data_IF_690613481608
#
_entry.id   IF_690613481608
#
_cell.length_a   1.000
_cell.length_b   1.000
_cell.length_c   1.000
_cell.angle_alpha   90.00
_cell.angle_beta   90.00
_cell.angle_gamma   90.00
#
_symmetry.space_group_name_H-M   'P 1'
#
loop_
_entity.id
_entity.type
_entity.pdbx_description
1 polymer ?
#
# COMPACT_ATOMS: atom_id res chain seq x y z
N UNK A 1 11.71 1.81 6.49
CA UNK A 1 10.17 1.94 6.85
C UNK A 1 9.29 0.72 7.38
N UNK A 2 8.75 0.52 6.04
CA UNK A 2 7.31 -0.95 5.86
C UNK A 2 7.47 -2.02 6.47
N UNK A 3 8.97 -2.47 6.63
CA UNK A 3 9.25 -3.97 7.10
C UNK A 3 8.81 -3.47 8.99
N UNK A 4 9.16 -2.55 9.21
CA UNK A 4 9.13 -1.91 10.52
C UNK A 4 7.81 -1.73 11.31
N UNK A 5 7.02 -1.43 10.29
CA UNK A 5 5.30 -1.34 10.35
C UNK A 5 4.55 -2.41 10.33
N UNK A 6 4.94 -3.28 9.33
CA UNK A 6 4.47 -4.71 9.02
C UNK A 6 4.60 -5.39 10.80
N UNK A 7 5.81 -5.49 10.67
CA UNK A 7 6.22 -6.41 12.01
C UNK A 7 5.47 -6.07 13.45
N UNK A 8 5.35 -4.63 13.46
CA UNK A 8 4.88 -3.51 14.57
C UNK A 8 3.55 -3.91 14.37
N UNK A 9 2.90 -4.00 13.81
CA UNK A 9 1.15 -4.17 13.40
C UNK A 9 0.85 -5.58 13.72
N UNK A 10 1.59 -6.91 12.63
CA UNK A 10 0.97 -7.94 12.42
C UNK A 10 1.78 -8.76 12.84
N UNK A 11 3.48 -9.07 13.49
CA UNK A 11 3.71 -10.32 14.25
C UNK A 11 3.85 -9.36 15.77
N UNK A 12 4.51 -8.64 16.28
CA UNK A 12 4.66 -8.37 17.48
C UNK A 12 3.53 -7.81 18.61
N UNK A 13 2.50 -7.60 17.18
CA UNK A 13 1.46 -6.38 17.58
C UNK A 13 1.35 -5.07 18.93
N UNK A 14 2.85 -4.41 18.83
CA UNK A 14 2.97 -3.43 19.58
C UNK A 14 2.45 -2.16 19.26
N UNK A 15 1.87 -2.00 17.81
CA UNK A 15 1.23 -0.75 17.42
C UNK A 15 -0.06 -0.43 17.82
N UNK A 16 -0.21 0.33 18.99
CA UNK A 16 -1.78 0.68 19.66
C UNK A 16 -2.23 1.84 19.86
N UNK A 17 -1.22 3.03 19.64
CA UNK A 17 -1.23 4.03 20.03
C UNK A 17 -0.92 4.86 18.33
N UNK A 18 -1.07 6.56 18.56
CA UNK A 18 -0.81 6.80 17.28
C UNK A 18 0.64 7.44 17.85
N UNK A 19 1.47 7.07 19.19
CA UNK A 19 2.76 7.47 19.69
C UNK A 19 3.63 6.14 19.15
N UNK A 20 3.02 5.09 19.05
CA UNK A 20 3.56 3.70 18.61
C UNK A 20 3.86 4.08 17.10
N UNK A 21 3.44 4.54 16.75
CA UNK A 21 3.53 4.73 15.22
C UNK A 21 4.51 6.13 15.10
N UNK A 22 4.74 6.85 15.70
CA UNK A 22 5.75 7.82 15.75
C UNK A 22 7.10 6.86 16.06
N UNK A 23 6.94 6.18 17.05
CA UNK A 23 8.22 5.45 17.26
C UNK A 23 9.10 4.29 16.35
N UNK A 24 7.97 4.02 15.66
CA UNK A 24 8.30 3.38 14.28
C UNK A 24 8.96 4.07 13.17
N UNK A 25 8.42 5.38 12.97
CA UNK A 25 9.08 6.13 12.22
C UNK A 25 10.93 6.58 12.87
N UNK A 26 10.76 6.84 14.15
CA UNK A 26 12.16 7.31 14.78
C UNK A 26 12.94 5.85 14.79
N UNK A 27 12.49 4.86 14.95
CA UNK A 27 13.17 3.72 15.02
C UNK A 27 13.88 3.98 13.50
N UNK A 28 13.20 3.80 12.60
CA UNK A 28 13.70 4.09 11.02
C UNK A 28 14.74 5.43 10.98
N UNK A 29 15.01 6.24 11.83
CA UNK A 29 15.94 7.17 11.45
C UNK A 29 15.34 8.91 10.91
N UNK A 30 13.71 8.29 11.12
CA UNK A 30 12.92 10.24 11.06
C UNK A 30 13.37 10.83 12.32
N UNK A 31 13.85 11.88 12.56
CA UNK A 31 13.54 13.13 13.61
C UNK A 31 12.45 12.78 14.61
N UNK A 32 12.39 12.86 15.20
CA UNK A 32 10.55 13.12 16.51
C UNK A 32 10.00 14.52 15.51
N UNK A 33 10.71 15.66 15.75
CA UNK A 33 10.38 16.73 15.40
C UNK A 33 10.00 17.04 13.91
N UNK A 34 10.53 16.14 13.33
CA UNK A 34 10.51 16.30 11.93
C UNK A 34 8.74 15.78 11.83
N UNK A 35 8.76 14.55 12.32
CA UNK A 35 7.72 13.38 12.04
C UNK A 35 6.70 14.70 12.49
N UNK A 36 6.52 15.38 13.59
CA UNK A 36 5.12 15.99 14.25
C UNK A 36 5.00 17.12 13.29
N UNK A 37 6.01 17.86 12.20
CA UNK A 37 6.17 19.14 11.79
C UNK A 37 5.12 18.21 10.47
N UNK A 38 5.50 17.23 9.58
CA UNK A 38 5.42 16.94 8.63
C UNK A 38 3.47 16.08 9.14
N UNK A 39 3.80 15.47 9.97
CA UNK A 39 1.90 14.75 10.33
C UNK A 39 1.02 15.85 10.16
N UNK A 40 1.17 17.36 10.47
CA UNK A 40 0.17 18.24 10.68
C UNK A 40 0.60 19.09 9.23
N UNK A 41 1.39 18.59 8.19
CA UNK A 41 1.64 19.18 6.88
C UNK A 41 0.02 19.28 6.06
N UNK A 42 0.20 20.35 5.19
CA UNK A 42 -0.82 20.17 4.09
C UNK A 42 -0.67 19.13 2.95
N UNK A 43 0.91 18.80 2.64
CA UNK A 43 0.99 17.59 2.08
C UNK A 43 0.57 16.16 2.22
N UNK A 44 0.82 15.95 3.62
CA UNK A 44 0.65 14.99 4.46
C UNK A 44 -1.59 15.04 4.44
N UNK A 45 -1.84 16.01 4.44
CA UNK A 45 -3.11 16.19 4.46
C UNK A 45 -4.06 16.04 3.19
N UNK A 46 -3.63 16.34 2.04
CA UNK A 46 -3.78 16.16 0.65
C UNK A 46 -3.81 14.74 0.58
N UNK A 47 -2.73 13.81 0.30
CA UNK A 47 -2.30 12.73 -0.01
C UNK A 47 -3.12 11.87 0.90
N UNK A 48 -3.63 12.05 2.34
CA UNK A 48 -4.24 11.08 2.83
C UNK A 48 -5.61 11.41 1.73
N UNK A 49 -6.19 12.58 2.25
CA UNK A 49 -7.28 12.89 1.14
C UNK A 49 -7.14 12.42 -0.51
N UNK A 50 -6.31 12.12 -0.73
CA UNK A 50 -6.41 11.83 -2.17
C UNK A 50 -6.65 9.88 -2.13
N UNK A 51 -5.83 9.54 -0.89
CA UNK A 51 -5.83 7.69 -0.46
C UNK A 51 -7.45 7.53 -0.63
N UNK A 52 -8.15 8.07 -0.02
CA UNK A 52 -9.53 8.13 0.73
C UNK A 52 -10.43 8.00 -0.75
N UNK A 53 -10.05 9.01 -1.61
CA UNK A 53 -10.99 9.66 -2.84
C UNK A 53 -10.58 8.23 -3.62
N UNK A 54 -9.94 7.61 -3.91
CA UNK A 54 -9.07 6.68 -4.65
C UNK A 54 -10.01 5.51 -4.16
N UNK A 55 -9.77 5.14 -3.09
CA UNK A 55 -10.48 3.85 -2.68
C UNK A 55 -12.09 3.62 -2.87
N UNK A 56 -12.49 5.24 -2.78
CA UNK A 56 -14.23 5.20 -3.34
C UNK A 56 -14.53 5.12 -4.63
N UNK A 57 -13.29 5.86 -5.46
CA UNK A 57 -13.21 6.05 -6.79
C UNK A 57 -13.58 4.69 -7.57
N UNK A 58 -12.77 4.20 -7.21
CA UNK A 58 -11.84 2.02 -7.80
C UNK A 58 -13.40 1.42 -6.65
N UNK A 59 -14.45 1.62 -5.74
CA UNK A 59 -15.20 0.84 -4.91
C UNK A 59 -13.87 -0.40 -4.17
N UNK A 60 -12.96 0.15 -3.88
CA UNK A 60 -11.86 -0.76 -3.31
C UNK A 60 -12.63 -1.63 -1.81
N UNK A 61 -13.10 -2.89 -1.84
CA UNK A 61 -13.76 -3.09 -0.70
C UNK A 61 -12.86 -4.27 0.55
N UNK A 62 -11.27 -4.60 -0.21
CA UNK A 62 -10.53 -5.79 0.55
C UNK A 62 -9.35 -5.21 0.33
N UNK A 63 -7.76 -6.19 0.72
CA UNK A 63 -6.68 -5.70 0.16
C UNK A 63 -6.08 -6.78 0.49
N UNK A 64 -4.61 -7.36 -0.21
CA UNK A 64 -4.40 -6.28 -1.36
C UNK A 64 -5.33 -6.18 -2.69
N UNK A 65 -5.30 -5.04 -3.13
CA UNK A 65 -6.02 -4.26 -4.73
C UNK A 65 -5.10 -3.76 -5.10
N UNK A 66 -5.08 -3.74 -6.81
CA UNK A 66 -4.30 -3.43 -7.34
C UNK A 66 -4.75 -3.26 -9.14
N UNK A 67 -4.43 -1.55 -9.07
CA UNK A 67 -5.03 -1.40 -10.30
C UNK A 67 -4.36 -0.69 -11.21
N UNK A 68 -4.17 -1.26 -12.41
CA UNK A 68 -3.25 -0.75 -13.58
C UNK A 68 -3.70 0.46 -14.57
N UNK A 69 -3.15 1.36 -14.29
CA UNK A 69 -3.20 2.84 -14.96
C UNK A 69 -4.80 3.41 -15.14
N UNK A 70 -5.32 3.03 -13.70
CA UNK A 70 -6.31 3.64 -12.98
C UNK A 70 -7.27 2.99 -13.82
N UNK A 71 -7.41 1.70 -14.52
CA UNK A 71 -8.41 1.04 -15.73
C UNK A 71 -8.58 0.17 -14.84
N UNK A 72 -8.07 -0.98 -15.37
CA UNK A 72 -7.57 -2.20 -15.42
C UNK A 72 -7.93 -2.94 -13.67
N UNK A 73 -8.65 -3.51 -13.05
CA UNK A 73 -8.33 -4.14 -11.50
C UNK A 73 -7.97 -5.48 -12.02
N UNK A 74 -6.94 -5.74 -11.05
CA UNK A 74 -6.34 -7.28 -11.38
C UNK A 74 -6.91 -8.11 -10.20
N UNK A 75 -7.77 -9.00 -10.65
CA UNK A 75 -8.85 -10.30 -10.01
C UNK A 75 -7.89 -11.23 -9.41
N UNK A 76 -7.24 -10.87 -8.45
CA UNK A 76 -6.47 -11.81 -7.33
C UNK A 76 -6.74 -13.12 -7.39
N UNK A 77 -8.09 -13.64 -7.41
CA UNK A 77 -8.61 -14.81 -7.13
C UNK A 77 -8.18 -15.39 -8.80
N UNK A 78 -8.23 -15.08 -9.67
CA UNK A 78 -8.42 -15.42 -11.16
C UNK A 78 -6.69 -16.44 -11.07
N UNK A 79 -5.67 -16.25 -10.26
CA UNK A 79 -4.34 -16.98 -10.80
C UNK A 79 -4.48 -18.09 -10.71
N UNK A 80 -4.33 -19.06 -10.95
CA UNK A 80 -4.54 -20.42 -10.53
C UNK A 80 -2.68 -20.72 -10.21
N UNK A 81 -2.10 -21.11 -9.38
CA UNK A 81 -0.70 -21.53 -9.26
C UNK A 81 -0.72 -22.53 -8.16
N UNK A 82 0.37 -23.63 -8.36
CA UNK A 82 0.36 -24.24 -7.12
C UNK A 82 1.78 -24.23 -6.50
N UNK A 83 2.11 -22.70 -6.69
CA UNK A 83 3.02 -22.36 -5.56
C UNK A 83 3.19 -20.91 -5.60
N UNK A 84 4.74 -20.26 -4.68
CA UNK A 84 4.63 -19.22 -5.07
C UNK A 84 4.99 -18.31 -6.13
N UNK A 85 5.99 -19.16 -7.00
CA UNK A 85 6.80 -18.84 -7.93
C UNK A 85 5.80 -18.13 -8.94
N UNK A 86 5.30 -19.59 -9.02
CA UNK A 86 4.48 -19.37 -10.05
C UNK A 86 3.32 -18.67 -10.30
N UNK A 87 2.60 -18.03 -8.98
CA UNK A 87 1.78 -17.25 -8.96
C UNK A 87 2.43 -15.63 -9.23
N UNK A 88 3.94 -16.20 -8.79
CA UNK A 88 4.64 -14.26 -9.12
C UNK A 88 4.78 -13.85 -10.41
N UNK A 89 5.48 -15.38 -10.87
CA UNK A 89 5.20 -15.31 -13.03
C UNK A 89 4.12 -14.54 -13.74
N UNK A 90 2.81 -15.89 -12.87
CA UNK A 90 1.77 -15.23 -14.10
C UNK A 90 0.91 -13.69 -13.46
N UNK A 91 1.23 -13.36 -12.76
CA UNK A 91 0.85 -12.17 -11.67
C UNK A 91 1.40 -10.93 -12.26
N UNK A 92 3.23 -11.11 -12.34
CA UNK A 92 3.90 -9.95 -13.16
C UNK A 92 3.34 -10.18 -14.80
N UNK A 93 3.19 -11.29 -14.88
CA UNK A 93 2.90 -11.15 -16.32
C UNK A 93 1.67 -10.62 -17.07
N UNK A 94 0.45 -10.38 -15.71
CA UNK A 94 -1.24 -9.47 -16.39
C UNK A 94 -0.78 -8.58 -15.76
N UNK A 95 0.07 -7.79 -15.21
CA UNK A 95 0.47 -6.42 -14.93
C UNK A 95 0.93 -5.92 -15.98
N UNK A 96 2.00 -6.42 -16.34
CA UNK A 96 2.66 -6.13 -17.57
C UNK A 96 1.88 -5.99 -18.89
N UNK A 97 1.06 -6.89 -19.14
CA UNK A 97 0.29 -6.97 -20.07
C UNK A 97 -0.55 -5.53 -20.25
N UNK A 98 -1.20 -5.48 -18.93
CA UNK A 98 -2.09 -4.24 -18.79
C UNK A 98 -1.84 -2.74 -18.85
N UNK A 99 -0.37 -2.99 -18.64
CA UNK A 99 0.98 -1.59 -18.67
C UNK A 99 0.90 -1.43 -20.09
N UNK A 100 1.30 -1.98 -21.28
CA UNK A 100 1.26 -2.37 -21.91
C UNK A 100 0.60 -1.67 -23.18
N UNK A 101 -1.06 -1.81 -22.41
CA UNK A 101 -2.08 -1.71 -23.29
C UNK A 101 -2.22 -0.63 -23.80
N UNK A 102 -2.20 -0.19 -24.69
CA UNK A 102 -2.79 1.13 -25.84
C UNK A 102 -3.88 1.32 -26.00
N UNK A 103 -5.47 0.27 -26.24
CA UNK A 103 -6.36 0.59 -26.57
C UNK A 103 -6.38 1.56 -25.30
N UNK A 104 -7.48 3.58 -25.87
CA UNK A 104 -7.77 4.48 -25.02
C UNK A 104 -9.56 3.73 -24.64
#
# INVERSE_FOLDING_TARGET
>A
MEPLLFEATMISRTLKTPEDIRAVFVKAGMPAEEYELMLVSKEVADMTEKQKSLFKKYGVTGTPSVYVNGRYHIENGAFQADNVESFRKSYVAAVKSLLNRTDK
#
